data_IF_792923736138
#
_entry.id   IF_792923736138
#
_cell.length_a   1.000
_cell.length_b   1.000
_cell.length_c   1.000
_cell.angle_alpha   90.00
_cell.angle_beta   90.00
_cell.angle_gamma   90.00
#
_symmetry.space_group_name_H-M   'P 1'
#
loop_
_entity.id
_entity.type
_entity.pdbx_description
1 polymer ?
#
# COMPACT_ATOMS: atom_id res chain seq x y z
N UNK A 1 20.97 -5.45 41.88
CA UNK A 1 20.40 -5.87 41.08
C UNK A 1 20.83 -5.77 39.27
N UNK A 2 20.93 -6.79 39.06
CA UNK A 2 21.48 -6.60 37.43
C UNK A 2 20.01 -6.72 36.57
N UNK A 3 20.03 -6.20 35.63
CA UNK A 3 18.90 -5.98 34.56
C UNK A 3 19.24 -7.17 33.25
N UNK A 4 18.36 -7.48 33.05
CA UNK A 4 18.86 -8.25 31.50
C UNK A 4 18.30 -7.83 30.39
N UNK A 5 18.41 -7.38 29.23
CA UNK A 5 17.58 -6.91 28.28
C UNK A 5 17.92 -7.84 27.35
N UNK A 6 16.69 -8.33 26.90
CA UNK A 6 16.88 -9.40 25.61
C UNK A 6 16.26 -8.82 24.08
N UNK A 7 17.09 -8.86 22.85
CA UNK A 7 17.05 -8.55 21.84
C UNK A 7 16.00 -9.47 20.77
N UNK A 8 14.81 -9.44 20.98
CA UNK A 8 14.06 -10.15 20.09
C UNK A 8 13.49 -9.62 18.62
N UNK A 9 13.98 -10.11 17.57
CA UNK A 9 13.72 -9.62 16.11
C UNK A 9 12.29 -10.08 16.25
N UNK A 10 11.66 -9.00 15.52
CA UNK A 10 10.13 -9.37 15.38
C UNK A 10 10.62 -9.40 13.30
N UNK A 11 9.24 -10.24 12.65
CA UNK A 11 8.32 -9.73 11.52
C UNK A 11 7.16 -9.71 11.59
N UNK A 12 6.58 -8.92 10.78
CA UNK A 12 5.61 -7.87 10.51
C UNK A 12 4.87 -8.88 8.84
N UNK A 13 3.56 -9.18 9.45
CA UNK A 13 3.05 -9.65 7.33
C UNK A 13 1.60 -9.17 7.61
N UNK A 14 0.93 -8.63 6.17
CA UNK A 14 -0.72 -8.37 6.32
C UNK A 14 -1.21 -9.83 6.78
N UNK A 15 -2.62 -9.33 7.63
CA UNK A 15 -3.53 -9.92 8.26
C UNK A 15 -4.22 -11.03 7.36
N UNK A 16 -4.03 -12.10 7.76
CA UNK A 16 -4.79 -13.16 6.72
C UNK A 16 -6.46 -12.76 6.22
N UNK A 17 -6.90 -12.64 7.28
CA UNK A 17 -8.83 -11.83 7.02
C UNK A 17 -8.83 -10.67 6.77
N UNK A 18 -7.42 -9.67 7.17
CA UNK A 18 -7.83 -8.06 6.50
C UNK A 18 -7.42 -8.29 4.81
N UNK A 19 -8.47 -7.23 4.78
CA UNK A 19 -8.01 -6.64 3.14
C UNK A 19 -7.10 -5.67 3.19
N UNK A 20 -6.55 -5.80 1.66
CA UNK A 20 -5.68 -4.78 1.25
C UNK A 20 -6.04 -3.74 0.70
N UNK A 21 -6.43 -2.62 0.57
CA UNK A 21 -7.03 -1.47 -0.06
C UNK A 21 -5.35 -1.09 -1.05
N UNK A 22 -6.07 -0.22 -2.02
CA UNK A 22 -5.02 0.32 -3.25
C UNK A 22 -5.96 1.46 -3.49
N UNK A 23 -5.13 2.54 -3.30
CA UNK A 23 -5.14 4.00 -4.05
C UNK A 23 -4.31 4.28 -4.53
N UNK A 24 -5.10 5.55 -5.90
CA UNK A 24 -4.12 5.77 -6.48
C UNK A 24 -4.13 7.54 -6.69
N UNK A 25 -3.28 8.84 -6.85
CA UNK A 25 -3.00 10.06 -7.47
C UNK A 25 -2.51 10.10 -9.22
N UNK A 26 -2.92 10.98 -9.89
CA UNK A 26 -1.84 11.28 -10.70
C UNK A 26 -0.76 12.46 -10.18
N UNK A 27 0.43 12.47 -10.71
CA UNK A 27 1.34 13.28 -10.44
C UNK A 27 1.91 14.67 -10.97
N UNK A 28 1.58 14.13 -12.54
CA UNK A 28 1.56 15.44 -13.13
C UNK A 28 0.77 16.87 -12.89
N UNK A 29 1.69 17.98 -12.86
CA UNK A 29 1.67 19.47 -12.62
C UNK A 29 0.09 19.46 -13.36
N UNK A 30 -0.83 19.94 -12.00
CA UNK A 30 -2.06 20.85 -12.38
C UNK A 30 -3.32 19.73 -12.24
N UNK A 31 -3.00 18.21 -12.29
CA UNK A 31 -3.56 17.24 -12.67
C UNK A 31 -4.69 16.68 -10.84
N UNK A 32 -5.61 16.46 -10.82
CA UNK A 32 -6.22 16.72 -9.79
C UNK A 32 -6.71 15.06 -9.45
N UNK A 33 -6.74 14.41 -11.00
CA UNK A 33 -7.33 12.66 -10.83
C UNK A 33 -6.93 11.98 -9.94
N UNK A 34 -7.49 11.17 -8.78
CA UNK A 34 -7.50 10.26 -7.89
C UNK A 34 -8.78 9.16 -8.07
N UNK A 35 -8.00 8.25 -7.64
CA UNK A 35 -8.57 7.14 -7.71
C UNK A 35 -8.95 6.02 -6.24
N UNK A 36 -10.15 6.31 -5.44
CA UNK A 36 -10.53 6.01 -4.20
C UNK A 36 -9.85 4.99 -3.87
N UNK A 37 -9.95 4.32 -2.31
CA UNK A 37 -9.37 2.93 -2.16
C UNK A 37 -10.26 1.70 -2.09
N UNK A 38 -9.66 0.83 -3.02
CA UNK A 38 -10.39 -0.13 -2.88
C UNK A 38 -9.32 -1.56 -3.38
N UNK A 39 -10.10 -2.89 -3.01
CA UNK A 39 -9.61 -4.09 -2.68
C UNK A 39 -9.18 -4.88 -4.23
N UNK A 40 -9.68 -4.40 -4.91
CA UNK A 40 -9.16 -4.80 -6.17
C UNK A 40 -7.70 -3.91 -6.84
N UNK A 41 -6.80 -4.30 -6.87
CA UNK A 41 -5.54 -3.74 -7.35
C UNK A 41 -5.76 -3.60 -8.69
N UNK A 42 -5.70 -4.49 -9.42
CA UNK A 42 -6.09 -4.40 -11.34
C UNK A 42 -7.05 -3.58 -11.87
N UNK A 43 -8.05 -3.28 -10.79
CA UNK A 43 -8.73 -2.32 -11.49
C UNK A 43 -8.11 -0.83 -11.20
N UNK A 44 -7.36 -0.48 -9.71
CA UNK A 44 -6.71 0.66 -9.70
C UNK A 44 -5.63 1.09 -10.89
N UNK A 45 -5.07 -0.10 -11.40
CA UNK A 45 -4.19 0.09 -12.52
C UNK A 45 -4.74 -0.07 -13.82
N UNK A 46 -6.27 -0.23 -14.04
CA UNK A 46 -6.67 0.14 -14.80
C UNK A 46 -7.03 1.34 -15.04
N UNK A 47 -7.39 2.08 -13.85
CA UNK A 47 -7.96 3.32 -14.19
C UNK A 47 -6.84 4.38 -13.98
N UNK A 48 -5.79 4.11 -14.04
CA UNK A 48 -4.17 4.76 -13.95
C UNK A 48 -4.30 4.47 -15.38
N UNK A 49 -4.19 3.13 -16.04
CA UNK A 49 -3.67 3.21 -17.62
C UNK A 49 -4.96 3.76 -18.60
N UNK A 50 -6.14 4.18 -17.83
CA UNK A 50 -7.02 5.13 -18.81
C UNK A 50 -6.95 6.20 -18.55
N UNK A 51 -6.48 6.89 -17.62
CA UNK A 51 -6.30 8.17 -17.47
C UNK A 51 -4.88 8.40 -18.21
N UNK A 52 -3.60 7.34 -17.99
CA UNK A 52 -2.53 8.11 -19.02
C UNK A 52 -2.63 8.10 -20.69
N UNK A 53 -3.98 6.81 -20.56
CA UNK A 53 -4.38 6.90 -22.36
C UNK A 53 -5.05 8.17 -22.87
N UNK A 54 -5.92 8.80 -21.88
CA UNK A 54 -6.75 10.09 -22.42
C UNK A 54 -5.69 11.35 -22.53
N UNK A 55 -5.05 11.80 -21.37
CA UNK A 55 -4.35 12.63 -20.83
C UNK A 55 -2.63 12.85 -21.16
N UNK A 56 -2.14 11.64 -21.29
CA UNK A 56 -0.49 11.40 -21.48
C UNK A 56 -0.06 10.90 -20.08
N UNK A 57 -0.52 11.59 -19.14
CA UNK A 57 0.05 11.59 -17.95
C UNK A 57 0.84 10.25 -17.25
N UNK A 58 1.72 10.05 -17.38
CA UNK A 58 2.35 8.94 -16.89
C UNK A 58 2.42 8.39 -15.55
N UNK A 59 2.84 9.57 -14.76
CA UNK A 59 3.25 8.88 -13.26
C UNK A 59 2.26 9.02 -12.09
N UNK A 60 2.02 7.70 -11.27
CA UNK A 60 1.23 7.57 -10.16
C UNK A 60 1.67 7.38 -9.38
N UNK A 61 1.20 7.90 -8.05
CA UNK A 61 1.38 7.37 -6.86
C UNK A 61 0.76 7.04 -6.27
N UNK A 62 0.87 5.18 -5.95
CA UNK A 62 -0.03 4.22 -5.65
C UNK A 62 -0.18 4.44 -4.04
N UNK A 63 -1.17 3.58 -3.09
CA UNK A 63 -1.19 3.89 -1.51
C UNK A 63 -1.58 2.50 -0.95
N UNK A 64 -0.90 1.28 -0.79
CA UNK A 64 -1.56 0.39 -0.35
C UNK A 64 -1.52 0.56 1.16
N UNK A 65 -2.68 0.07 1.96
CA UNK A 65 -3.17 -0.43 2.97
C UNK A 65 -3.61 -1.58 3.71
N UNK A 66 -3.12 -1.78 4.25
CA UNK A 66 -3.63 -3.52 4.93
C UNK A 66 -3.48 -3.56 6.33
N UNK A 67 -3.65 -4.34 7.24
CA UNK A 67 -4.26 -4.94 8.19
C UNK A 67 -2.40 -5.65 8.77
N UNK A 68 -1.99 -4.93 9.07
CA UNK A 68 -0.36 -5.45 9.81
C UNK A 68 -0.72 -6.43 11.03
N UNK A 69 -0.05 -8.00 10.98
CA UNK A 69 0.45 -8.65 11.75
C UNK A 69 2.10 -8.54 12.41
N UNK A 70 2.24 -7.80 13.77
CA UNK A 70 3.56 -8.29 14.19
C UNK A 70 3.94 -9.05 15.38
N UNK A 71 4.78 -10.10 14.86
CA UNK A 71 5.32 -11.16 16.08
C UNK A 71 6.95 -11.79 15.98
N UNK A 72 7.12 -12.30 17.14
CA UNK A 72 8.69 -12.41 17.36
C UNK A 72 9.05 -13.30 15.71
N UNK A 73 10.09 -13.24 15.50
CA UNK A 73 10.58 -14.61 14.33
C UNK A 73 10.66 -15.38 15.92
N UNK A 74 10.18 -16.79 15.12
CA UNK A 74 10.25 -17.93 16.65
C UNK A 74 12.04 -18.23 16.41
N UNK A 75 12.11 -18.94 17.38
CA UNK A 75 13.99 -19.64 17.25
C UNK A 75 13.82 -20.93 15.93
#
# INVERSE_FOLDING_TARGET
MSTVLRFVTHRIISHPAGEVTVSAQCLDADCGWTAGPVADVARVDVDCMSHTGRTGHPTFARKYEDVALVSPVGP
#
